data_IF_148406603648
#
_entry.id   IF_148406603648
#
_cell.length_a   1.000
_cell.length_b   1.000
_cell.length_c   1.000
_cell.angle_alpha   90.00
_cell.angle_beta   90.00
_cell.angle_gamma   90.00
#
_symmetry.space_group_name_H-M   'P 1'
#
loop_
_entity.id
_entity.type
_entity.pdbx_description
1 polymer ?
#
# COMPACT_ATOMS: atom_id res chain seq x y z
N UNK A 1 0.01 -11.44 0.04
CA UNK A 1 -1.24 -11.18 1.11
C UNK A 1 -1.61 -11.69 2.23
N UNK A 2 -1.72 -12.86 2.03
CA UNK A 2 -1.84 -14.10 3.71
C UNK A 2 -0.81 -14.35 5.10
N UNK A 3 0.33 -13.45 4.71
CA UNK A 3 1.78 -13.28 5.01
C UNK A 3 1.50 -11.58 5.97
N UNK A 4 1.18 -11.14 5.11
CA UNK A 4 1.10 -9.39 5.76
C UNK A 4 -0.39 -9.32 6.31
N UNK A 5 -1.46 -9.69 6.17
CA UNK A 5 -2.55 -10.25 7.12
C UNK A 5 -2.37 -10.58 8.79
N UNK A 6 -1.17 -11.38 8.58
CA UNK A 6 -0.89 -12.72 9.70
C UNK A 6 0.49 -11.69 10.72
N UNK A 7 0.82 -10.48 9.93
CA UNK A 7 1.98 -9.83 10.88
C UNK A 7 1.51 -9.07 11.45
N UNK A 8 0.16 -8.72 11.39
CA UNK A 8 -0.45 -7.05 11.90
C UNK A 8 -0.34 -6.05 11.44
N UNK A 9 0.31 -5.92 10.37
CA UNK A 9 0.23 -4.84 9.82
C UNK A 9 -1.31 -4.11 9.44
N UNK A 10 -1.21 -2.60 9.42
CA UNK A 10 -2.34 -1.65 8.89
C UNK A 10 -2.63 -1.86 7.14
N UNK A 11 -1.16 -1.51 6.80
CA UNK A 11 -0.98 -1.17 5.26
C UNK A 11 -0.71 -2.58 4.81
N UNK A 12 -0.46 -2.50 3.38
CA UNK A 12 0.44 -3.34 2.45
C UNK A 12 0.49 -2.45 1.17
N UNK A 13 1.98 -2.76 0.87
CA UNK A 13 2.41 -2.05 -0.63
C UNK A 13 2.85 -3.08 -1.21
N UNK A 14 1.79 -2.88 -2.20
CA UNK A 14 2.27 -3.91 -3.49
C UNK A 14 2.45 -3.27 -4.46
N UNK A 15 3.81 -3.98 -4.76
CA UNK A 15 4.77 -3.08 -6.02
C UNK A 15 5.18 -4.66 -7.06
N UNK A 16 4.39 -4.62 -7.78
CA UNK A 16 4.72 -5.54 -9.18
C UNK A 16 5.36 -5.36 -10.26
N UNK A 17 5.80 -5.76 -11.30
CA UNK A 17 6.28 -5.52 -12.58
C UNK A 17 6.12 -4.20 -12.93
N UNK A 18 4.62 -4.58 -13.57
CA UNK A 18 3.58 -3.41 -13.86
C UNK A 18 3.75 -2.33 -13.25
N UNK A 19 3.55 -2.10 -11.99
CA UNK A 19 3.18 -1.23 -11.33
C UNK A 19 4.30 -0.41 -11.38
N UNK A 20 5.86 -0.99 -11.07
CA UNK A 20 6.92 -0.74 -11.06
C UNK A 20 7.62 0.58 -12.97
N UNK A 21 6.71 -0.52 -13.75
CA UNK A 21 7.23 -0.09 -15.24
C UNK A 21 6.12 1.78 -15.21
N UNK A 22 5.16 1.17 -14.17
CA UNK A 22 4.04 2.61 -14.24
C UNK A 22 4.45 3.90 -13.70
N UNK A 23 5.29 3.54 -12.66
CA UNK A 23 6.34 4.25 -11.53
C UNK A 23 4.95 4.96 -10.46
N UNK A 24 4.13 3.37 -10.11
CA UNK A 24 2.86 3.20 -9.01
C UNK A 24 3.42 2.13 -8.29
N UNK A 25 2.61 2.08 -6.95
CA UNK A 25 1.95 1.04 -5.90
C UNK A 25 0.86 1.06 -5.54
N UNK A 26 0.25 0.01 -5.68
CA UNK A 26 -0.82 -0.01 -4.67
C UNK A 26 -0.90 -0.46 -3.01
N UNK A 27 -1.33 0.76 -3.08
CA UNK A 27 -1.50 1.10 -1.35
C UNK A 27 -2.97 -0.15 -0.83
N UNK A 28 -2.81 -0.78 0.05
CA UNK A 28 -3.88 -1.86 0.11
C UNK A 28 -4.34 -1.63 2.07
N UNK A 29 -5.30 -1.28 2.15
CA UNK A 29 -5.69 -1.20 3.72
C UNK A 29 -6.02 -2.94 3.93
N UNK A 30 -5.48 -3.17 4.92
CA UNK A 30 -5.52 -4.73 5.62
C UNK A 30 -6.85 -4.62 6.33
N UNK A 31 -7.00 -3.75 6.97
CA UNK A 31 -8.79 -3.83 7.38
C UNK A 31 -9.70 -3.30 7.28
N UNK A 32 -9.87 -3.25 5.74
CA UNK A 32 -11.07 -2.67 4.80
C UNK A 32 -10.71 -3.48 3.94
N UNK A 33 -9.35 -3.81 3.38
CA UNK A 33 -9.68 -4.46 2.42
C UNK A 33 -9.03 -3.04 0.96
N UNK A 34 -9.75 -1.84 0.85
CA UNK A 34 -9.53 -1.15 0.23
C UNK A 34 -8.14 -1.32 -0.87
N UNK A 35 -8.03 -0.91 -1.75
CA UNK A 35 -6.68 -0.51 -2.37
C UNK A 35 -6.80 0.90 -3.61
N UNK A 36 -5.67 1.31 -3.58
CA UNK A 36 -5.75 2.70 -4.43
C UNK A 36 -4.24 2.88 -5.04
N UNK A 37 -4.26 2.45 -6.29
CA UNK A 37 -2.75 2.89 -6.58
C UNK A 37 -2.46 4.53 -6.40
N UNK A 38 -1.17 5.00 -6.49
CA UNK A 38 -0.45 6.18 -5.62
C UNK A 38 0.93 5.96 -6.60
N UNK A 39 1.20 7.00 -6.46
CA UNK A 39 2.61 7.19 -6.91
C UNK A 39 3.78 6.68 -6.10
N UNK A 40 4.53 6.66 -6.73
CA UNK A 40 5.97 6.05 -5.90
C UNK A 40 6.42 7.20 -4.75
N UNK A 41 6.25 8.34 -5.89
CA UNK A 41 6.66 9.84 -5.16
C UNK A 41 6.09 10.41 -3.56
N UNK A 42 4.80 9.97 -3.88
CA UNK A 42 4.09 10.37 -2.98
C UNK A 42 3.62 9.24 -1.90
N UNK A 43 3.98 8.49 -1.91
CA UNK A 43 3.94 6.68 -1.12
C UNK A 43 3.94 7.39 0.44
N UNK A 44 5.28 7.77 0.72
CA UNK A 44 5.38 7.59 2.07
C UNK A 44 4.60 8.66 2.26
N UNK A 45 4.87 9.98 1.90
CA UNK A 45 2.83 10.72 2.46
C UNK A 45 1.61 9.70 2.83
N UNK A 46 1.03 9.46 1.55
CA UNK A 46 -0.30 8.12 1.36
C UNK A 46 -0.33 7.32 2.82
N UNK A 47 1.07 6.51 2.80
CA UNK A 47 1.25 5.95 4.15
C UNK A 47 1.21 6.45 5.52
N UNK A 48 1.68 7.59 5.70
CA UNK A 48 1.49 8.31 7.00
C UNK A 48 0.39 9.11 7.19
N UNK A 49 -0.61 9.22 6.00
CA UNK A 49 -1.49 10.42 6.26
C UNK A 49 -2.78 9.07 7.10
N UNK A 50 -2.38 7.61 6.41
CA UNK A 50 -3.88 6.45 6.54
C UNK A 50 -3.33 6.58 8.62
N UNK A 51 -2.04 6.21 8.98
CA UNK A 51 -1.44 5.72 9.72
C UNK A 51 -1.61 6.63 11.13
N UNK A 52 -1.96 8.17 10.45
CA UNK A 52 -1.99 9.03 11.82
C UNK A 52 -3.36 9.36 12.29
N UNK A 53 -4.38 8.65 12.29
CA UNK A 53 -5.95 8.41 12.69
C UNK A 53 -5.59 7.22 13.97
#
# INVERSE_FOLDING_TARGET
MRAAARSGARVALVAGDRDIEAGTVAVKDLTTGEQVSVSMDSVVAEVISRLAG
#
